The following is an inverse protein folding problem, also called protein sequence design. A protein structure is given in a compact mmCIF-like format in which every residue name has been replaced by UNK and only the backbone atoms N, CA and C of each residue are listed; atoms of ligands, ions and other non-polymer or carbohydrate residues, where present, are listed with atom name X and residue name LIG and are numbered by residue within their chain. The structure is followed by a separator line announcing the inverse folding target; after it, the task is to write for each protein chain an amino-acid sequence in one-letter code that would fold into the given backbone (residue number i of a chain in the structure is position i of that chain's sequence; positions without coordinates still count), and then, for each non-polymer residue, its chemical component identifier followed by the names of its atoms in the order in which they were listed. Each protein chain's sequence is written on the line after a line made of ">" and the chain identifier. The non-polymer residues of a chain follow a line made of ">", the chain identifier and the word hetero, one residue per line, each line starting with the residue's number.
data_IF_806147445698
#
_entry.id   IF_806147445698
#
_cell.length_a   1.000
_cell.length_b   1.000
_cell.length_c   1.000
_cell.angle_alpha   90.00
_cell.angle_beta   90.00
_cell.angle_gamma   90.00
#
_symmetry.space_group_name_H-M   'P 1'
#
loop_
_entity.id
_entity.type
_entity.pdbx_description
1 polymer ?
#
# COMPACT_ATOMS: atom_id res chain seq x y z
N UNK A 1 -22.48 20.54 49.94
CA UNK A 1 -23.89 19.86 49.68
C UNK A 1 -23.11 19.49 48.18
N UNK A 2 -23.71 18.52 48.44
CA UNK A 2 -23.56 16.75 47.28
C UNK A 2 -23.96 16.57 45.93
N UNK A 3 -23.65 16.85 44.58
CA UNK A 3 -24.41 16.56 43.72
C UNK A 3 -24.06 15.38 42.91
N UNK A 4 -24.29 14.60 42.69
CA UNK A 4 -23.62 13.02 41.98
C UNK A 4 -24.62 13.04 40.34
N UNK A 5 -23.78 13.37 39.34
CA UNK A 5 -24.43 12.94 38.13
C UNK A 5 -24.63 11.36 37.99
N UNK A 6 -25.59 11.08 37.90
CA UNK A 6 -26.15 9.71 37.45
C UNK A 6 -25.70 9.40 36.28
N UNK A 7 -24.70 8.15 35.96
CA UNK A 7 -24.74 7.62 34.36
C UNK A 7 -25.66 6.30 34.35
N UNK A 8 -26.43 6.58 33.18
CA UNK A 8 -27.52 5.36 32.88
C UNK A 8 -26.62 4.62 32.00
N UNK A 9 -26.36 3.54 32.89
CA UNK A 9 -25.95 2.43 32.03
C UNK A 9 -27.10 1.89 31.10
N UNK A 10 -26.96 1.70 30.16
CA UNK A 10 -28.19 0.83 29.03
C UNK A 10 -27.35 -0.46 28.85
N UNK A 11 -28.35 -1.25 29.43
CA UNK A 11 -27.87 -2.23 29.28
C UNK A 11 -27.99 -3.09 27.66
N UNK A 12 -27.20 -3.45 27.36
CA UNK A 12 -27.11 -4.33 25.68
C UNK A 12 -27.33 -5.70 26.14
N UNK A 13 -28.48 -6.56 26.39
CA UNK A 13 -28.55 -7.74 26.61
C UNK A 13 -28.32 -8.67 25.32
N UNK A 14 -26.76 -9.24 25.03
CA UNK A 14 -26.67 -10.20 23.72
C UNK A 14 -27.32 -11.42 24.38
N UNK A 15 -27.57 -12.13 23.10
CA UNK A 15 -28.65 -13.15 23.26
C UNK A 15 -27.37 -14.44 23.16
N UNK A 16 -27.94 -15.65 24.09
CA UNK A 16 -27.00 -16.82 24.43
C UNK A 16 -26.33 -17.45 23.43
N UNK A 17 -25.59 -17.76 23.28
CA UNK A 17 -24.30 -18.18 22.50
C UNK A 17 -24.88 -20.23 22.83
N UNK A 18 -26.02 -20.39 21.75
CA UNK A 18 -26.46 -21.81 21.97
C UNK A 18 -25.32 -23.02 22.09
N UNK A 19 -25.17 -23.94 22.70
CA UNK A 19 -24.51 -25.46 23.04
C UNK A 19 -23.86 -25.64 22.06
N UNK A 20 -22.07 -25.94 22.20
CA UNK A 20 -21.40 -26.64 21.41
C UNK A 20 -22.16 -28.35 20.79
N UNK A 21 -22.91 -27.98 19.61
CA UNK A 21 -22.93 -29.53 19.05
C UNK A 21 -21.70 -30.10 18.44
N UNK A 22 -20.80 -31.25 19.06
CA UNK A 22 -19.78 -31.94 19.01
C UNK A 22 -20.11 -32.56 17.52
N UNK A 23 -19.77 -31.78 16.43
CA UNK A 23 -19.79 -32.86 15.07
C UNK A 23 -18.72 -33.70 15.10
N UNK A 24 -18.75 -35.03 15.60
CA UNK A 24 -17.32 -35.69 15.04
C UNK A 24 -16.94 -35.84 13.45
N UNK A 25 -16.03 -35.18 13.48
CA UNK A 25 -15.74 -35.30 12.29
C UNK A 25 -14.94 -36.98 11.90
N UNK A 26 -15.51 -37.57 11.32
CA UNK A 26 -15.62 -39.08 10.63
C UNK A 26 -14.70 -38.53 9.60
N UNK A 27 -13.13 -38.88 9.54
CA UNK A 27 -12.70 -38.32 8.19
C UNK A 27 -13.24 -39.59 7.05
N UNK A 28 -12.74 -39.27 5.90
CA UNK A 28 -13.25 -40.49 4.90
C UNK A 28 -12.66 -41.81 5.30
N UNK A 29 -13.63 -42.70 5.35
CA UNK A 29 -12.86 -44.21 5.59
C UNK A 29 -13.12 -44.98 4.47
N UNK A 30 -12.17 -44.96 3.55
CA UNK A 30 -12.25 -45.60 2.52
C UNK A 30 -12.89 -47.54 3.03
N UNK A 31 -13.41 -47.79 3.07
CA UNK A 31 -14.12 -48.99 2.98
C UNK A 31 -14.45 -49.60 2.17
N UNK A 32 -13.69 -50.72 1.55
CA UNK A 32 -14.15 -51.38 -0.04
C UNK A 32 -15.71 -52.30 0.49
N UNK A 33 -15.96 -52.35 -0.51
CA UNK A 33 -17.52 -53.05 -0.17
C UNK A 33 -17.01 -54.48 -0.70
N UNK A 34 -17.52 -55.12 -0.26
CA UNK A 34 -17.84 -56.83 -0.64
C UNK A 34 -18.99 -57.11 -1.89
N UNK A 35 -18.71 -57.49 -2.89
CA UNK A 35 -19.15 -57.77 -3.46
C UNK A 35 -18.67 -58.05 -5.88
N UNK A 36 -18.51 -58.59 -6.01
CA UNK A 36 -18.06 -58.63 -7.43
C UNK A 36 -18.69 -57.50 -8.38
N UNK A 37 -17.86 -56.91 -9.26
CA UNK A 37 -17.11 -57.18 -10.19
C UNK A 37 -15.83 -56.78 -10.46
N UNK A 38 -15.36 -57.84 -11.68
CA UNK A 38 -13.62 -58.08 -11.75
C UNK A 38 -12.91 -56.76 -12.56
N UNK A 39 -13.51 -55.45 -12.33
CA UNK A 39 -12.98 -54.41 -13.67
C UNK A 39 -12.49 -53.00 -12.40
N UNK A 40 -11.79 -53.71 -11.53
CA UNK A 40 -11.25 -52.98 -10.35
C UNK A 40 -10.55 -52.07 -10.78
N UNK A 41 -10.81 -50.73 -11.00
CA UNK A 41 -9.97 -49.39 -11.00
C UNK A 41 -9.29 -49.01 -10.31
N UNK A 42 -8.44 -49.62 -9.21
CA UNK A 42 -7.62 -49.56 -8.16
C UNK A 42 -7.70 -48.00 -7.58
N UNK A 43 -8.76 -47.67 -7.13
CA UNK A 43 -7.96 -46.35 -6.40
C UNK A 43 -6.96 -45.74 -5.73
N UNK A 44 -6.19 -45.96 -5.90
CA UNK A 44 -5.23 -45.58 -5.16
C UNK A 44 -5.06 -44.05 -4.40
N UNK A 45 -5.14 -44.51 -2.97
CA UNK A 45 -4.21 -43.81 -2.05
C UNK A 45 -3.37 -43.44 -2.47
N UNK A 46 -2.65 -42.45 -3.39
CA UNK A 46 -1.80 -42.33 -4.23
C UNK A 46 -0.85 -40.81 -2.97
N UNK A 47 -0.14 -41.19 -2.70
CA UNK A 47 0.82 -40.57 -1.50
C UNK A 47 1.59 -39.67 -2.41
N UNK A 48 1.63 -38.53 -2.24
CA UNK A 48 2.88 -37.54 -3.31
C UNK A 48 4.18 -37.94 -2.63
N UNK A 49 4.95 -38.33 -4.07
CA UNK A 49 6.36 -38.83 -3.51
C UNK A 49 7.35 -38.07 -3.31
N UNK A 50 8.49 -38.45 -2.43
CA UNK A 50 9.50 -37.56 -2.29
C UNK A 50 10.22 -36.75 -3.73
N UNK A 51 9.87 -37.31 -4.71
CA UNK A 51 10.98 -37.12 -6.11
C UNK A 51 10.11 -36.50 -6.54
N UNK A 52 8.81 -36.37 -6.42
CA UNK A 52 7.64 -35.06 -6.99
C UNK A 52 7.73 -33.85 -6.70
N UNK A 53 8.06 -33.94 -4.74
CA UNK A 53 8.66 -32.50 -4.12
C UNK A 53 9.63 -31.93 -5.01
N UNK A 54 10.61 -32.72 -5.25
CA UNK A 54 11.78 -32.31 -5.61
C UNK A 54 11.94 -31.72 -6.97
N UNK A 55 10.96 -32.19 -7.49
CA UNK A 55 10.95 -31.51 -8.89
C UNK A 55 9.78 -30.63 -8.74
N UNK A 56 9.14 -30.42 -8.00
CA UNK A 56 8.19 -29.30 -7.81
C UNK A 56 8.80 -28.15 -7.51
N UNK A 57 9.37 -28.34 -6.42
CA UNK A 57 10.54 -26.72 -5.47
C UNK A 57 10.86 -26.86 -6.67
N UNK A 58 12.29 -27.27 -7.98
CA UNK A 58 13.26 -27.61 -8.16
C UNK A 58 12.61 -26.15 -9.50
N UNK A 59 11.11 -26.31 -9.92
CA UNK A 59 10.80 -26.03 -10.70
C UNK A 59 10.05 -24.30 -10.38
N UNK A 60 9.25 -24.30 -8.95
CA UNK A 60 9.37 -23.17 -8.62
C UNK A 60 10.37 -22.42 -7.48
N UNK A 61 11.26 -22.83 -7.80
CA UNK A 61 12.81 -22.03 -7.44
C UNK A 61 13.56 -21.45 -8.82
N UNK A 62 13.14 -22.15 -9.61
CA UNK A 62 13.21 -21.48 -11.54
C UNK A 62 12.57 -20.50 -11.86
N UNK A 63 11.38 -20.27 -11.46
CA UNK A 63 10.03 -19.48 -11.51
C UNK A 63 10.72 -18.31 -11.03
N UNK A 64 10.92 -18.74 -9.45
CA UNK A 64 10.80 -17.14 -8.64
C UNK A 64 12.00 -16.57 -8.36
N UNK A 65 13.09 -17.52 -9.51
CA UNK A 65 14.26 -15.99 -9.37
C UNK A 65 14.27 -15.34 -10.72
N UNK A 66 13.23 -15.64 -11.58
CA UNK A 66 13.00 -14.30 -12.71
C UNK A 66 11.58 -13.80 -12.53
N UNK A 67 10.94 -14.23 -11.94
CA UNK A 67 9.46 -13.40 -11.33
C UNK A 67 9.43 -12.33 -10.55
N UNK A 68 10.73 -12.88 -9.54
CA UNK A 68 10.55 -11.66 -8.07
C UNK A 68 11.24 -10.47 -8.52
N UNK A 69 12.57 -10.41 -9.54
CA UNK A 69 13.00 -8.60 -9.36
C UNK A 69 12.14 -8.39 -10.47
N UNK A 70 10.88 -9.19 -11.58
CA UNK A 70 10.68 -8.53 -12.74
C UNK A 70 9.05 -7.72 -11.52
N UNK A 71 8.40 -8.22 -11.04
CA UNK A 71 7.16 -7.60 -9.99
C UNK A 71 7.53 -6.64 -9.13
N UNK A 72 8.40 -6.77 -8.68
CA UNK A 72 9.28 -5.57 -7.63
C UNK A 72 9.60 -4.59 -8.21
N UNK A 73 10.13 -4.32 -9.34
CA UNK A 73 10.21 -3.66 -10.25
C UNK A 73 9.22 -3.17 -11.05
N UNK A 74 8.21 -3.49 -10.78
CA UNK A 74 6.47 -3.18 -11.31
C UNK A 74 5.55 -2.83 -10.09
N UNK A 75 6.08 -3.11 -9.26
CA UNK A 75 5.45 -2.21 -7.71
C UNK A 75 6.23 -0.83 -7.84
N UNK A 76 7.20 -0.73 -8.05
CA UNK A 76 8.16 0.33 -7.53
C UNK A 76 7.61 1.66 -9.23
N UNK A 77 7.00 1.12 -9.99
CA UNK A 77 7.25 1.89 -11.04
C UNK A 77 5.34 2.43 -11.01
N UNK A 78 4.47 1.32 -10.67
CA UNK A 78 3.42 2.08 -10.02
C UNK A 78 3.09 3.09 -8.55
N UNK A 79 4.31 2.64 -7.81
CA UNK A 79 4.14 3.65 -6.89
C UNK A 79 4.92 5.37 -7.18
N UNK A 80 5.93 4.72 -8.08
CA UNK A 80 6.19 6.22 -8.41
C UNK A 80 5.33 6.89 -9.26
N UNK A 81 4.23 6.41 -9.84
CA UNK A 81 3.32 6.97 -10.87
C UNK A 81 2.14 7.59 -9.38
N UNK A 82 2.28 6.68 -8.71
CA UNK A 82 1.77 7.43 -7.33
C UNK A 82 1.75 8.46 -6.58
N UNK A 83 3.32 8.95 -6.69
CA UNK A 83 3.94 10.21 -6.37
C UNK A 83 3.90 11.65 -7.09
N UNK A 84 4.11 11.07 -8.40
CA UNK A 84 3.66 11.69 -9.46
C UNK A 84 2.33 12.16 -9.73
N UNK A 85 1.57 11.63 -9.64
CA UNK A 85 0.34 12.35 -9.66
C UNK A 85 -0.30 12.63 -8.33
N UNK A 86 0.19 12.42 -7.40
CA UNK A 86 0.23 13.27 -6.26
C UNK A 86 0.78 14.82 -6.44
N UNK A 87 1.84 14.60 -6.78
CA UNK A 87 2.59 15.99 -6.94
C UNK A 87 1.99 16.92 -8.41
N UNK A 88 1.66 16.16 -9.11
CA UNK A 88 0.64 17.37 -10.14
C UNK A 88 -1.33 17.87 -9.92
N UNK A 89 -1.90 17.03 -8.83
CA UNK A 89 -2.66 17.37 -8.04
C UNK A 89 -2.74 18.39 -7.09
N UNK A 90 -1.20 18.19 -6.20
CA UNK A 90 -0.85 19.28 -5.33
C UNK A 90 -0.66 20.34 -6.07
N UNK A 91 0.19 20.53 -6.98
CA UNK A 91 0.26 21.84 -7.66
C UNK A 91 -0.93 22.33 -8.49
N UNK A 92 -1.77 21.72 -9.02
CA UNK A 92 -3.33 22.35 -9.59
C UNK A 92 -4.21 22.92 -8.09
N UNK A 93 -3.70 22.25 -6.77
CA UNK A 93 -4.43 22.87 -5.56
C UNK A 93 -3.44 24.76 -5.41
N UNK A 94 -1.89 24.39 -5.20
CA UNK A 94 -1.56 25.21 -5.15
C UNK A 94 -1.80 26.61 -6.09
N UNK A 95 -1.80 26.35 -6.93
CA UNK A 95 -2.77 27.56 -8.17
C UNK A 95 -4.22 27.48 -8.25
N UNK A 96 -4.49 27.16 -7.71
CA UNK A 96 -6.34 27.28 -7.51
C UNK A 96 -6.22 28.53 -5.97
N UNK A 97 -5.07 27.95 -5.14
CA UNK A 97 -4.66 28.67 -4.13
C UNK A 97 -4.28 30.03 -4.11
N UNK A 98 -3.32 30.17 -5.17
CA UNK A 98 -2.64 31.22 -5.61
C UNK A 98 -3.33 32.41 -6.16
N UNK A 99 -4.45 31.85 -6.79
CA UNK A 99 -5.59 32.57 -7.67
C UNK A 99 -6.45 33.20 -6.99
N UNK A 100 -6.80 32.69 -5.20
CA UNK A 100 -7.50 33.51 -4.37
C UNK A 100 -6.87 34.13 -3.38
N UNK A 101 -5.23 34.26 -3.04
CA UNK A 101 -4.48 34.42 -2.03
C UNK A 101 -3.40 35.35 -2.59
N UNK A 102 -3.54 35.00 -3.86
CA UNK A 102 -1.70 36.00 -4.99
C UNK A 102 -0.44 35.19 -3.97
N UNK A 103 -0.54 33.92 -3.54
CA UNK A 103 0.58 33.52 -2.52
C UNK A 103 0.48 31.91 -2.77
N UNK A 104 1.73 31.25 -2.55
CA UNK A 104 1.37 29.45 -2.56
C UNK A 104 1.65 29.24 -1.20
N UNK A 105 1.33 28.05 -0.78
CA UNK A 105 1.38 27.48 0.43
C UNK A 105 2.51 26.62 0.78
N UNK A 106 3.45 27.11 1.51
CA UNK A 106 4.88 26.14 2.08
C UNK A 106 3.71 25.32 3.03
N UNK A 107 3.99 23.86 2.76
CA UNK A 107 3.34 22.52 3.70
C UNK A 107 4.30 21.47 3.99
N UNK A 108 4.33 20.36 4.57
CA UNK A 108 5.16 19.34 5.29
C UNK A 108 4.29 18.50 6.31
N UNK A 109 5.17 17.27 6.15
CA UNK A 109 4.54 16.27 7.22
C UNK A 109 4.38 16.72 8.88
N UNK A 110 5.02 17.87 9.18
CA UNK A 110 4.97 18.28 10.03
C UNK A 110 4.20 19.65 10.45
N UNK A 111 3.87 20.58 9.33
CA UNK A 111 3.54 21.97 9.48
C UNK A 111 2.50 21.37 8.09
N UNK A 112 1.01 20.61 8.51
CA UNK A 112 0.20 20.51 7.28
C UNK A 112 -0.36 21.56 6.63
N UNK A 113 -0.30 22.06 5.50
CA UNK A 113 -1.37 23.36 4.94
C UNK A 113 -2.64 23.23 5.30
N UNK A 114 -3.16 24.36 4.71
CA UNK A 114 -4.59 24.57 4.87
C UNK A 114 -5.45 23.51 4.44
N UNK A 115 -6.83 23.13 4.66
CA UNK A 115 -8.08 22.47 4.24
C UNK A 115 -7.19 21.81 2.52
N UNK A 116 -7.23 20.61 1.88
CA UNK A 116 -6.99 20.28 1.17
C UNK A 116 -5.79 19.59 0.56
N UNK A 117 -4.92 20.51 1.34
CA UNK A 117 -2.99 20.35 1.44
C UNK A 117 -2.80 19.08 1.99
N UNK A 118 -2.81 18.08 1.24
CA UNK A 118 -2.69 16.59 1.65
C UNK A 118 -0.84 16.57 1.44
N UNK A 119 -0.15 15.95 2.58
CA UNK A 119 1.48 15.59 2.21
C UNK A 119 2.02 14.33 1.88
N UNK A 120 0.96 13.70 1.64
CA UNK A 120 1.03 12.09 1.19
C UNK A 120 0.19 11.93 0.03
N UNK A 121 0.65 10.88 -0.96
CA UNK A 121 0.29 10.68 -2.04
C UNK A 121 -0.57 9.67 -2.44
N UNK A 122 -0.62 8.96 -0.95
CA UNK A 122 -1.87 8.05 -1.13
C UNK A 122 -3.09 7.89 -0.72
N UNK A 123 -3.90 6.83 -0.26
CA UNK A 123 -5.42 7.24 0.24
C UNK A 123 -5.12 7.78 1.84
N UNK A 124 -3.97 6.76 2.69
CA UNK A 124 -3.58 7.33 3.71
C UNK A 124 -1.70 7.61 3.78
N UNK A 125 -1.42 8.60 4.77
CA UNK A 125 0.01 8.86 5.20
C UNK A 125 0.61 7.22 5.04
N UNK A 126 0.38 6.39 6.05
CA UNK A 126 1.02 4.92 6.49
C UNK A 126 1.17 4.29 5.56
N UNK A 127 0.18 4.27 4.73
CA UNK A 127 0.15 3.36 3.01
C UNK A 127 1.01 4.22 2.29
N UNK A 128 1.35 5.29 1.72
CA UNK A 128 1.93 6.07 0.86
C UNK A 128 3.18 5.58 0.69
N UNK A 129 3.24 5.67 -0.39
CA UNK A 129 4.87 5.31 -1.11
C UNK A 129 5.74 6.92 -0.82
N UNK A 130 5.05 7.89 -1.33
CA UNK A 130 5.59 9.28 -1.17
C UNK A 130 5.34 10.03 0.36
N UNK A 131 6.11 11.04 1.05
CA UNK A 131 5.40 12.22 1.60
C UNK A 131 6.03 13.28 0.56
N UNK A 132 4.72 14.69 0.31
CA UNK A 132 4.89 15.53 -0.31
C UNK A 132 5.19 16.54 0.73
N UNK A 133 5.89 17.71 0.54
CA UNK A 133 6.32 18.94 0.95
C UNK A 133 6.12 19.94 -0.47
N UNK A 134 5.87 21.02 0.10
CA UNK A 134 6.28 22.70 -0.84
C UNK A 134 6.95 22.89 -0.17
N UNK A 135 7.68 24.23 -0.71
CA UNK A 135 8.41 25.21 -0.08
C UNK A 135 9.19 26.30 -1.38
N UNK A 136 9.44 27.55 -1.03
CA UNK A 136 10.10 28.30 -1.98
C UNK A 136 11.07 27.86 -2.93
N UNK A 137 10.84 27.92 -4.31
CA UNK A 137 12.05 27.76 -5.11
C UNK A 137 13.13 28.29 -4.85
N UNK A 138 14.59 28.01 -5.04
CA UNK A 138 16.01 28.69 -4.64
C UNK A 138 15.89 29.93 -5.48
N UNK A 139 16.27 30.60 -3.96
CA UNK A 139 16.48 32.11 -4.48
C UNK A 139 14.95 32.94 -4.99
N UNK A 140 13.80 32.28 -4.92
CA UNK A 140 12.62 33.28 -5.02
C UNK A 140 11.67 33.12 -3.72
N UNK A 141 10.73 34.20 -3.88
CA UNK A 141 9.76 34.04 -2.77
C UNK A 141 8.60 32.78 -2.62
N UNK A 142 8.00 32.58 -2.46
CA UNK A 142 6.91 31.79 -1.42
C UNK A 142 5.63 32.11 -2.58
N UNK A 143 5.33 33.33 -2.96
CA UNK A 143 4.43 34.11 -3.75
C UNK A 143 4.71 33.80 -5.46
N UNK A 144 5.77 33.93 -5.69
CA UNK A 144 6.41 33.98 -6.91
C UNK A 144 6.41 32.25 -7.89
N UNK A 145 6.98 31.35 -6.49
CA UNK A 145 7.88 29.97 -7.47
C UNK A 145 7.40 28.93 -6.02
N UNK A 146 6.97 27.73 -6.32
CA UNK A 146 6.85 26.75 -5.13
C UNK A 146 7.26 25.72 -5.94
N UNK A 147 8.03 24.94 -4.91
CA UNK A 147 8.57 23.62 -5.77
C UNK A 147 8.08 22.62 -4.63
N UNK A 148 7.30 21.62 -5.16
CA UNK A 148 6.75 20.57 -4.24
C UNK A 148 7.66 19.01 -4.73
N UNK A 149 8.21 18.75 -3.68
CA UNK A 149 9.05 17.55 -3.34
C UNK A 149 8.53 16.55 -2.68
N UNK A 150 8.29 15.19 -3.53
CA UNK A 150 7.84 13.84 -3.01
C UNK A 150 8.91 12.75 -2.50
N UNK A 151 9.07 13.02 -1.44
CA UNK A 151 10.53 12.12 -1.11
C UNK A 151 9.85 10.43 -0.82
N UNK A 152 10.10 9.53 -1.05
CA UNK A 152 9.99 8.11 -0.98
C UNK A 152 10.41 7.55 0.63
N UNK A 153 9.68 6.56 1.40
CA UNK A 153 10.05 6.30 2.25
C UNK A 153 10.34 6.67 3.88
N UNK A 154 9.64 7.56 4.19
CA UNK A 154 10.49 8.30 5.30
C UNK A 154 9.49 7.70 6.15
N UNK A 155 9.71 8.26 7.52
CA UNK A 155 9.05 7.91 8.91
C UNK A 155 7.80 8.39 8.85
N UNK A 156 7.05 8.73 7.97
CA UNK A 156 5.43 9.15 7.91
C UNK A 156 4.71 8.55 7.05
N UNK A 157 5.21 7.64 6.13
CA UNK A 157 5.11 6.96 5.24
C UNK A 157 5.08 5.21 5.13
N UNK A 158 5.52 4.99 4.00
CA UNK A 158 5.82 3.35 4.14
C UNK A 158 7.19 3.17 4.41
N UNK A 159 7.41 3.17 5.07
CA UNK A 159 8.98 3.29 5.27
C UNK A 159 10.46 2.34 4.64
N UNK A 160 9.61 1.27 4.57
CA UNK A 160 9.91 0.23 3.49
C UNK A 160 9.96 -0.02 2.27
N UNK A 161 9.13 1.27 1.66
CA UNK A 161 9.03 1.68 0.47
C UNK A 161 10.84 2.52 -0.18
N UNK A 162 11.55 2.17 -1.21
CA UNK A 162 12.53 2.46 -1.71
C UNK A 162 12.77 2.46 -3.15
N UNK A 163 12.90 3.71 -4.29
CA UNK A 163 13.48 3.98 -5.32
C UNK A 163 14.72 3.92 -5.51
N UNK A 164 15.16 3.24 -5.32
CA UNK A 164 16.97 3.66 -6.28
C UNK A 164 17.37 4.54 -6.94
N UNK A 165 16.28 4.38 -8.47
CA UNK A 165 16.42 5.09 -10.00
C UNK A 165 16.43 6.39 -9.55
N UNK A 166 15.17 6.95 -8.66
CA UNK A 166 14.47 8.10 -8.60
C UNK A 166 14.68 8.85 -7.44
N UNK A 167 14.98 8.66 -6.05
CA UNK A 167 14.83 9.18 -5.19
C UNK A 167 13.44 9.91 -4.83
N UNK A 168 13.86 11.01 -4.24
CA UNK A 168 13.03 12.30 -4.32
C UNK A 168 12.14 12.83 -5.33
N UNK A 169 11.22 13.03 -6.02
CA UNK A 169 10.84 13.49 -7.66
C UNK A 169 10.32 14.81 -7.09
N UNK A 170 11.09 16.28 -8.04
CA UNK A 170 9.95 17.56 -7.75
C UNK A 170 9.02 18.33 -8.84
N UNK A 171 8.50 18.88 -8.57
CA UNK A 171 7.60 19.79 -9.70
C UNK A 171 7.67 21.16 -9.16
N UNK A 172 8.02 22.24 -10.07
CA UNK A 172 7.73 23.34 -9.82
C UNK A 172 6.48 24.07 -10.05
N UNK A 173 6.03 25.25 -10.05
CA UNK A 173 5.18 26.45 -10.71
C UNK A 173 5.07 26.69 -12.11
N UNK A 174 6.57 26.38 -12.61
CA UNK A 174 6.84 26.41 -14.09
C UNK A 174 7.08 25.37 -14.89
N UNK A 175 6.21 24.51 -14.42
CA UNK A 175 6.27 23.06 -14.50
C UNK A 175 7.62 22.54 -14.74
N UNK A 176 8.04 22.67 -14.72
CA UNK A 176 10.11 22.13 -14.27
C UNK A 176 9.68 20.57 -13.77
N UNK A 177 10.12 19.35 -13.89
CA UNK A 177 9.84 18.08 -13.37
C UNK A 177 11.31 17.70 -13.48
N UNK A 178 11.91 17.26 -12.09
CA UNK A 178 12.54 16.87 -11.33
C UNK A 178 12.86 15.18 -10.84
N UNK A 179 14.05 15.03 -10.63
CA UNK A 179 14.14 14.03 -9.05
C UNK A 179 16.02 14.27 -9.13
N UNK A 180 15.52 13.69 -7.75
CA UNK A 180 17.07 13.50 -7.38
C UNK A 180 17.92 12.30 -8.13
N UNK A 181 17.81 11.11 -8.16
CA UNK A 181 18.32 9.99 -9.31
C UNK A 181 18.30 10.41 -10.60
N UNK A 182 19.41 9.63 -10.85
CA UNK A 182 19.79 9.70 -12.13
C UNK A 182 18.97 8.94 -13.47
N UNK A 183 18.40 8.26 -12.68
CA UNK A 183 16.86 7.68 -13.80
C UNK A 183 16.04 8.09 -14.28
N UNK A 184 15.18 7.97 -15.52
CA UNK A 184 14.14 8.57 -16.60
C UNK A 184 12.63 8.43 -15.65
N UNK A 185 12.71 9.31 -14.75
CA UNK A 185 11.94 9.17 -13.53
C UNK A 185 10.71 10.00 -13.75
N UNK A 186 10.35 11.17 -15.17
CA UNK A 186 9.05 11.36 -15.25
C UNK A 186 8.96 10.63 -16.41
N UNK A 187 7.50 10.59 -17.57
CA UNK A 187 7.35 10.29 -18.67
C UNK A 187 7.65 10.92 -19.46
#
# INVERSE_FOLDING_TARGET
>A
MVTAARASRRSISFPLVGSAGARSRTGPSCTPAPGRDRHAWRAWCAGFTLVELMIVVAIVGILGAFAYPTYAGYIVRTRRTEGQVALIEAMQRQERYRVQHNTYVAFSGDEPGPEGFTWWSGAAASASAYELDAYACAGRDIAECVEIRARPGTARVDARFRDPACGALTLDSSGRQGAEGMGRCWP
#
